data_IF_112025496290
#
_entry.id   IF_112025496290
#
_cell.length_a   1.000
_cell.length_b   1.000
_cell.length_c   1.000
_cell.angle_alpha   90.00
_cell.angle_beta   90.00
_cell.angle_gamma   90.00
#
_symmetry.space_group_name_H-M   'P 1'
#
loop_
_entity.id
_entity.type
_entity.pdbx_description
1 polymer ?
#
# COMPACT_ATOMS: atom_id res chain seq x y z
N UNK A 1 12.73 -5.88 20.36
CA UNK A 1 13.08 -4.83 19.80
C UNK A 1 13.42 -3.88 20.45
N UNK A 2 15.09 -3.03 20.12
CA UNK A 2 15.62 -2.11 21.01
C UNK A 2 15.73 -1.25 20.12
N UNK A 3 15.74 -0.10 20.25
CA UNK A 3 16.18 1.56 19.68
C UNK A 3 17.46 1.93 20.03
N UNK A 4 18.19 1.75 18.68
CA UNK A 4 19.62 2.41 18.31
C UNK A 4 19.80 3.86 17.75
N UNK A 5 21.24 4.27 17.89
CA UNK A 5 21.44 5.54 17.07
C UNK A 5 22.81 4.83 16.91
N UNK A 6 23.33 5.38 15.51
CA UNK A 6 24.69 5.72 15.48
C UNK A 6 24.94 7.33 14.52
N UNK A 7 26.18 7.52 14.84
CA UNK A 7 26.15 9.60 14.82
C UNK A 7 26.95 9.38 13.58
N UNK A 8 26.95 9.28 12.25
CA UNK A 8 27.84 10.17 11.10
C UNK A 8 27.70 11.69 11.51
N UNK A 9 29.04 12.13 10.68
CA UNK A 9 29.31 13.53 10.47
C UNK A 9 28.01 13.65 9.76
N UNK A 10 27.56 13.65 8.63
CA UNK A 10 26.10 14.50 8.14
C UNK A 10 24.98 14.21 8.55
N UNK A 11 24.72 13.38 9.66
CA UNK A 11 23.56 12.95 10.53
C UNK A 11 22.96 11.84 11.39
N UNK A 12 22.51 11.95 12.06
CA UNK A 12 22.08 10.17 13.35
C UNK A 12 21.37 9.43 12.06
N UNK A 13 21.34 8.42 12.20
CA UNK A 13 20.83 7.31 12.05
C UNK A 13 19.91 6.15 13.58
N UNK A 14 18.86 6.63 13.14
CA UNK A 14 17.89 6.01 14.55
C UNK A 14 17.41 4.41 13.79
N UNK A 15 17.55 3.64 14.57
CA UNK A 15 17.36 2.18 13.77
C UNK A 15 16.54 1.53 15.12
N UNK A 16 15.76 0.08 14.38
CA UNK A 16 15.17 -0.70 15.40
C UNK A 16 16.27 -1.91 15.45
N UNK A 17 16.96 -2.90 16.60
CA UNK A 17 17.41 -3.23 16.17
C UNK A 17 16.64 -4.65 16.88
N UNK A 18 16.53 -6.20 15.85
CA UNK A 18 16.18 -7.20 16.80
C UNK A 18 16.89 -8.24 16.24
N UNK A 19 17.23 -9.19 17.50
CA UNK A 19 18.00 -10.54 17.29
C UNK A 19 16.86 -11.37 16.86
N UNK A 20 17.11 -12.20 16.44
CA UNK A 20 16.48 -13.76 15.69
C UNK A 20 17.41 -14.38 14.97
N UNK A 21 17.14 -15.69 14.63
CA UNK A 21 17.53 -16.42 14.01
C UNK A 21 17.27 -16.46 12.17
N UNK A 22 18.11 -15.46 11.82
CA UNK A 22 18.25 -15.36 10.57
C UNK A 22 19.85 -15.47 9.76
N UNK A 23 19.73 -15.80 8.42
CA UNK A 23 21.22 -15.98 8.40
C UNK A 23 22.32 -14.98 7.84
N UNK A 24 21.58 -13.61 7.94
CA UNK A 24 22.41 -12.53 7.48
C UNK A 24 21.98 -11.45 8.08
N UNK A 25 22.71 -10.47 8.31
CA UNK A 25 21.80 -9.03 8.63
C UNK A 25 21.35 -8.95 8.06
N UNK A 26 20.25 -7.99 8.21
CA UNK A 26 18.78 -7.85 7.41
C UNK A 26 18.77 -5.98 7.56
N UNK A 27 18.70 -5.23 6.35
CA UNK A 27 18.10 -3.79 6.55
C UNK A 27 17.08 -3.60 6.16
N UNK A 28 16.13 -2.66 6.77
CA UNK A 28 14.57 -2.84 6.02
C UNK A 28 14.35 -1.50 6.60
N UNK A 29 13.83 -0.61 5.48
CA UNK A 29 13.62 0.63 5.60
C UNK A 29 12.36 1.01 4.86
N UNK A 30 11.47 1.59 6.02
CA UNK A 30 9.95 1.30 5.68
C UNK A 30 9.53 3.17 5.24
N UNK A 31 8.26 3.44 4.57
CA UNK A 31 8.06 4.29 3.93
C UNK A 31 8.06 5.39 5.60
N UNK A 32 7.15 4.88 6.83
CA UNK A 32 7.44 5.73 8.03
C UNK A 32 8.53 6.43 8.06
N UNK A 33 9.60 6.00 7.41
CA UNK A 33 10.92 6.57 7.59
C UNK A 33 12.32 5.99 8.67
N UNK A 34 11.06 4.74 9.20
CA UNK A 34 11.87 3.81 10.45
C UNK A 34 12.90 2.27 9.74
N UNK A 35 14.15 2.50 10.16
CA UNK A 35 14.79 1.53 10.10
C UNK A 35 15.02 0.38 10.60
N UNK A 36 14.63 -1.19 10.17
CA UNK A 36 15.02 -1.83 11.08
C UNK A 36 15.96 -3.03 10.44
N UNK A 37 16.18 -3.77 11.67
CA UNK A 37 17.81 -4.24 11.68
C UNK A 37 17.45 -6.10 12.50
N UNK A 38 17.94 -6.60 11.34
CA UNK A 38 17.92 -8.14 12.35
C UNK A 38 18.90 -8.86 12.05
N UNK A 39 19.11 -9.34 13.09
CA UNK A 39 20.98 -10.07 12.80
C UNK A 39 20.40 -11.59 13.79
N UNK A 40 21.94 -12.40 13.74
CA UNK A 40 21.58 -13.70 14.30
C UNK A 40 21.84 -13.74 15.62
N UNK A 41 21.50 -14.00 16.81
CA UNK A 41 21.97 -13.58 18.45
C UNK A 41 23.62 -14.25 18.20
N UNK A 42 24.01 -14.76 17.52
CA UNK A 42 25.86 -14.60 17.27
C UNK A 42 26.44 -13.46 16.78
N UNK A 43 25.77 -12.50 16.18
CA UNK A 43 26.41 -11.64 15.58
C UNK A 43 26.50 -10.61 17.01
N UNK A 44 27.85 -9.75 16.68
CA UNK A 44 27.70 -9.28 17.56
C UNK A 44 27.35 -7.10 16.87
N UNK A 45 27.09 -6.68 18.09
CA UNK A 45 26.93 -5.21 17.87
C UNK A 45 27.96 -4.36 16.47
N UNK A 46 28.93 -4.56 16.83
CA UNK A 46 29.81 -3.76 16.11
C UNK A 46 29.91 -4.62 14.78
N UNK A 47 29.76 -5.58 14.52
CA UNK A 47 29.34 -6.11 12.79
C UNK A 47 27.85 -5.53 12.39
N UNK A 48 26.99 -5.18 12.89
CA UNK A 48 25.92 -4.38 12.42
C UNK A 48 25.58 -3.27 12.35
N UNK A 49 26.66 -2.27 13.02
CA UNK A 49 27.28 -0.85 12.98
C UNK A 49 27.91 -0.85 11.78
N UNK A 50 29.46 -1.99 11.55
CA UNK A 50 30.01 -2.06 10.54
C UNK A 50 29.19 -1.63 8.87
N UNK A 51 28.28 -2.93 9.18
CA UNK A 51 27.08 -3.21 7.84
C UNK A 51 26.22 -1.61 7.81
N UNK A 52 25.79 -1.63 9.08
CA UNK A 52 24.96 -0.08 8.79
C UNK A 52 25.74 1.14 7.83
N UNK A 53 26.90 1.19 8.66
CA UNK A 53 28.12 2.18 7.88
C UNK A 53 28.91 2.31 6.85
N UNK A 54 28.46 0.92 5.90
CA UNK A 54 29.57 0.56 4.81
C UNK A 54 27.55 0.62 4.09
N UNK A 55 26.92 0.89 4.42
CA UNK A 55 25.58 0.97 3.26
C UNK A 55 24.97 2.33 4.43
N UNK A 56 25.61 3.13 4.78
CA UNK A 56 24.67 4.17 4.93
C UNK A 56 24.46 5.47 3.76
N UNK A 57 25.03 5.46 3.02
CA UNK A 57 24.55 6.71 1.60
C UNK A 57 23.18 5.51 0.84
N UNK A 58 23.32 3.98 0.49
CA UNK A 58 21.90 3.98 0.66
C UNK A 58 20.88 4.11 1.37
N UNK A 59 21.04 3.73 2.78
CA UNK A 59 20.19 4.20 3.73
C UNK A 59 19.15 5.36 3.86
N UNK A 60 20.62 6.28 4.20
CA UNK A 60 20.26 7.81 3.86
C UNK A 60 19.31 8.05 2.49
N UNK A 61 19.63 7.73 1.67
CA UNK A 61 18.90 7.99 0.12
C UNK A 61 17.43 7.34 0.02
N UNK A 62 17.15 6.58 0.87
CA UNK A 62 16.25 5.54 0.84
C UNK A 62 15.04 6.47 1.86
N UNK A 63 15.94 6.87 3.07
CA UNK A 63 14.82 7.86 3.71
C UNK A 63 14.60 9.07 3.11
N UNK A 64 16.01 9.71 2.38
CA UNK A 64 15.30 11.17 1.54
C UNK A 64 14.01 10.97 0.80
N UNK A 65 14.16 10.03 0.08
CA UNK A 65 13.31 9.39 -1.02
C UNK A 65 12.36 9.54 -0.60
N UNK A 66 11.87 8.87 1.23
CA UNK A 66 10.50 8.45 1.59
C UNK A 66 10.13 10.07 2.67
N UNK A 67 10.82 10.71 2.85
CA UNK A 67 10.81 11.96 2.83
C UNK A 67 10.08 13.34 2.22
N UNK A 68 10.98 12.92 0.80
CA UNK A 68 9.90 13.85 -0.40
C UNK A 68 8.56 12.94 -0.40
N UNK A 69 8.45 12.07 -1.04
CA UNK A 69 7.46 11.09 -0.98
C UNK A 69 6.17 11.66 0.11
N UNK A 70 6.74 11.63 1.39
CA UNK A 70 5.54 12.02 2.30
C UNK A 70 5.30 13.82 2.28
N UNK A 71 6.06 14.55 1.56
CA UNK A 71 5.63 15.86 1.40
C UNK A 71 4.71 15.76 0.17
N UNK A 72 4.97 14.80 -0.54
CA UNK A 72 3.96 14.86 -1.87
C UNK A 72 2.99 13.75 -1.64
N UNK A 73 2.77 12.90 -0.19
CA UNK A 73 1.74 12.08 0.43
C UNK A 73 0.70 13.06 0.47
N UNK A 74 -0.46 12.62 -0.50
CA UNK A 74 -2.02 13.70 -0.24
C UNK A 74 -2.10 13.86 0.99
N UNK A 75 -2.92 15.00 1.51
CA UNK A 75 -3.43 15.49 2.90
C UNK A 75 -4.37 14.71 3.11
N UNK A 76 -4.77 14.40 4.60
CA UNK A 76 -5.66 12.94 5.24
C UNK A 76 -6.78 13.82 4.15
N UNK A 77 -7.50 12.79 3.60
CA UNK A 77 -8.74 13.42 2.41
C UNK A 77 -10.00 13.67 3.22
N UNK A 78 -10.58 15.06 3.01
CA UNK A 78 -11.53 15.36 3.62
C UNK A 78 -12.83 15.40 3.46
N UNK A 79 -12.77 14.49 2.12
CA UNK A 79 -14.23 13.44 1.87
C UNK A 79 -15.47 15.49 1.61
N UNK A 80 -14.70 16.18 0.64
CA UNK A 80 -15.56 17.47 0.28
C UNK A 80 -15.44 17.45 -0.90
N UNK A 81 -16.79 18.10 -1.58
CA UNK A 81 -16.82 18.70 -2.31
C UNK A 81 -15.93 19.15 -3.54
N UNK A 82 -15.44 18.87 -4.62
CA UNK A 82 -14.00 18.92 -5.61
C UNK A 82 -13.03 18.29 -5.36
N UNK A 83 -12.94 17.39 -3.96
CA UNK A 83 -11.35 16.53 -4.22
C UNK A 83 -11.23 15.21 -5.15
N UNK A 84 -10.67 15.25 -5.54
CA UNK A 84 -10.02 14.23 -6.48
C UNK A 84 -9.81 12.62 -6.16
N UNK A 85 -10.43 11.72 -6.37
CA UNK A 85 -10.13 10.40 -6.46
C UNK A 85 -10.16 9.70 -7.54
N UNK A 86 -8.93 8.91 -7.60
CA UNK A 86 -8.27 8.00 -8.68
C UNK A 86 -9.27 6.86 -8.98
N UNK A 87 -9.84 6.74 -10.32
CA UNK A 87 -10.42 5.24 -10.60
C UNK A 87 -10.38 4.89 -11.71
N UNK A 88 -9.77 3.67 -12.01
CA UNK A 88 -9.47 3.02 -13.21
C UNK A 88 -8.55 3.86 -14.46
N UNK A 89 -7.63 5.02 -13.73
CA UNK A 89 -6.85 5.64 -14.22
C UNK A 89 -7.42 6.91 -14.95
N UNK A 90 -8.93 7.35 -13.92
CA UNK A 90 -9.35 8.58 -13.90
C UNK A 90 -9.25 9.15 -12.87
N UNK A 91 -9.27 10.42 -13.28
CA UNK A 91 -10.04 11.77 -11.80
C UNK A 91 -11.09 12.04 -11.46
N UNK A 92 -11.63 11.51 -10.53
CA UNK A 92 -13.01 11.42 -10.93
C UNK A 92 -13.44 12.61 -9.53
N UNK A 93 -14.28 13.96 -9.39
CA UNK A 93 -14.54 14.88 -8.71
C UNK A 93 -15.76 14.53 -8.01
N UNK A 94 -15.58 14.57 -6.84
CA UNK A 94 -15.87 14.17 -5.62
C UNK A 94 -17.04 15.17 -5.51
N UNK A 95 -18.29 14.78 -5.49
CA UNK A 95 -19.68 15.52 -5.08
C UNK A 95 -20.55 15.34 -3.99
N UNK A 96 -20.72 15.73 -3.16
CA UNK A 96 -21.41 15.29 -1.82
C UNK A 96 -22.89 16.20 -1.48
N UNK A 97 -23.47 14.92 -1.35
CA UNK A 97 -25.43 15.53 -1.15
C UNK A 97 -25.60 15.01 -0.10
N UNK A 98 -27.01 15.50 0.22
CA UNK A 98 -27.63 15.05 1.70
C UNK A 98 -28.83 14.15 0.87
N UNK A 99 -29.08 13.16 1.64
CA UNK A 99 -30.07 11.99 1.63
C UNK A 99 -30.52 11.21 2.37
N UNK A 100 -31.44 10.12 1.88
CA UNK A 100 -32.22 8.74 2.77
C UNK A 100 -31.18 7.59 2.94
N UNK A 101 -29.91 7.56 2.43
CA UNK A 101 -29.00 6.61 1.64
C UNK A 101 -27.48 7.16 1.98
N UNK A 102 -26.75 6.33 2.84
CA UNK A 102 -25.44 6.39 2.45
C UNK A 102 -25.20 5.49 1.20
N UNK A 103 -24.68 6.23 -0.14
CA UNK A 103 -24.67 5.40 -1.39
C UNK A 103 -23.23 6.59 -1.94
N UNK A 104 -22.52 5.49 -2.67
CA UNK A 104 -21.78 6.26 -3.50
C UNK A 104 -22.14 5.62 -5.15
N UNK A 105 -22.03 6.49 -6.41
CA UNK A 105 -22.30 6.47 -7.55
C UNK A 105 -21.13 6.72 -8.20
N UNK A 106 -20.62 6.72 -9.82
CA UNK A 106 -20.41 7.24 -11.00
C UNK A 106 -20.92 7.58 -11.64
N UNK A 107 -20.59 9.02 -12.95
CA UNK A 107 -20.91 8.32 -14.37
C UNK A 107 -19.53 8.59 -15.23
N UNK A 108 -18.44 8.38 -13.88
CA UNK A 108 -16.79 8.25 -14.81
C UNK A 108 -16.03 9.73 -14.88
N UNK A 109 -17.36 11.34 -14.51
CA UNK A 109 -16.58 12.20 -13.95
C UNK A 109 -16.55 12.29 -12.83
N UNK A 110 -17.80 12.27 -12.50
CA UNK A 110 -17.75 13.02 -11.03
C UNK A 110 -18.16 11.52 -10.10
N UNK A 111 -17.67 11.48 -8.85
CA UNK A 111 -18.07 10.68 -8.08
C UNK A 111 -19.42 11.20 -6.67
N UNK A 112 -20.00 10.32 -7.20
CA UNK A 112 -21.62 10.98 -6.11
C UNK A 112 -21.19 10.17 -4.99
N UNK A 113 -21.21 11.54 -3.82
CA UNK A 113 -21.57 10.46 -2.40
C UNK A 113 -22.86 11.14 -2.03
N UNK A 114 -24.08 10.21 -1.75
CA UNK A 114 -24.71 10.67 -0.86
C UNK A 114 -25.02 10.19 0.27
N UNK A 115 -25.52 11.18 1.80
CA UNK A 115 -24.95 10.73 2.90
C UNK A 115 -26.22 10.99 3.40
N UNK A 116 -26.82 10.32 4.72
CA UNK A 116 -27.60 10.87 5.60
C UNK A 116 -27.52 11.76 6.16
N UNK A 117 -26.40 11.77 6.97
CA UNK A 117 -25.55 12.46 7.50
C UNK A 117 -24.30 13.02 7.41
N UNK A 118 -23.51 14.63 7.26
CA UNK A 118 -22.52 15.02 7.21
C UNK A 118 -21.78 15.22 8.14
N UNK A 119 -21.10 14.01 8.10
CA UNK A 119 -20.05 13.24 9.51
C UNK A 119 -19.22 12.96 8.26
N UNK A 120 -17.83 13.16 8.65
CA UNK A 120 -16.43 12.60 8.21
C UNK A 120 -16.48 10.92 7.63
N UNK A 121 -16.30 10.87 9.14
CA UNK A 121 -15.80 8.81 9.15
C UNK A 121 -17.18 8.31 8.35
N UNK A 122 -18.30 8.61 7.76
CA UNK A 122 -19.35 8.04 7.42
C UNK A 122 -19.14 8.08 6.11
N UNK A 123 -18.43 9.79 5.19
CA UNK A 123 -18.20 10.45 4.23
C UNK A 123 -17.02 9.04 4.01
N UNK A 124 -15.79 8.99 4.40
CA UNK A 124 -14.60 8.12 4.46
C UNK A 124 -14.95 6.64 4.29
N UNK A 125 -15.85 5.68 5.21
CA UNK A 125 -16.13 4.57 4.99
C UNK A 125 -17.62 4.27 4.11
N UNK A 126 -18.02 4.89 3.38
CA UNK A 126 -18.90 4.76 2.53
C UNK A 126 -18.13 5.10 1.25
N UNK A 127 -17.34 5.59 0.93
CA UNK A 127 -16.20 5.64 -0.32
C UNK A 127 -15.31 4.60 -0.25
N UNK A 128 -14.51 4.16 0.96
CA UNK A 128 -14.03 2.76 1.03
C UNK A 128 -14.53 2.13 0.83
N UNK A 129 -15.94 1.86 1.25
CA UNK A 129 -16.93 0.40 0.90
C UNK A 129 -16.96 0.58 -0.40
N UNK A 130 -17.29 1.83 -1.32
CA UNK A 130 -17.67 1.36 -2.53
C UNK A 130 -16.39 0.97 -3.51
N UNK A 131 -15.15 1.71 -2.90
CA UNK A 131 -14.12 1.27 -4.05
C UNK A 131 -13.50 -0.05 -3.52
N UNK A 132 -13.75 -0.46 -2.24
CA UNK A 132 -13.58 -2.16 -1.99
C UNK A 132 -14.56 -2.77 -3.36
N UNK A 133 -15.72 -2.48 -2.80
CA UNK A 133 -16.78 -3.23 -4.10
C UNK A 133 -16.49 -3.20 -5.39
N UNK A 134 -15.91 -1.78 -6.12
CA UNK A 134 -15.46 -1.56 -7.41
C UNK A 134 -14.11 -2.74 -7.24
N UNK A 135 -12.94 -2.66 -6.85
CA UNK A 135 -12.29 -4.16 -6.53
C UNK A 135 -12.26 -4.77 -6.61
N UNK A 136 -13.42 -6.04 -6.31
CA UNK A 136 -14.06 -6.99 -6.29
C UNK A 136 -14.37 -7.23 -7.83
N UNK A 137 -14.94 -6.78 -8.19
CA UNK A 137 -15.83 -6.08 -9.26
C UNK A 137 -15.02 -6.34 -10.76
N UNK A 138 -14.04 -5.71 -10.75
CA UNK A 138 -13.08 -4.71 -11.81
C UNK A 138 -12.05 -5.85 -11.86
N UNK A 139 -11.20 -5.67 -11.00
CA UNK A 139 -10.02 -6.69 -11.15
C UNK A 139 -10.36 -8.17 -10.70
N UNK A 140 -11.81 -8.50 -9.84
CA UNK A 140 -12.80 -9.87 -10.32
C UNK A 140 -12.82 -10.12 -11.74
N UNK A 141 -13.42 -9.35 -12.62
CA UNK A 141 -14.01 -9.50 -14.48
C UNK A 141 -12.37 -9.43 -14.49
N UNK A 142 -11.36 -8.90 -14.44
CA UNK A 142 -10.50 -9.18 -15.67
C UNK A 142 -9.81 -10.66 -15.21
N UNK A 143 -9.58 -10.56 -13.60
CA UNK A 143 -9.43 -12.45 -13.36
C UNK A 143 -9.85 -13.28 -13.83
N UNK A 144 -11.16 -13.31 -14.02
CA UNK A 144 -12.23 -14.40 -15.04
C UNK A 144 -11.68 -14.03 -16.69
N UNK A 145 -11.48 -13.47 -17.00
CA UNK A 145 -11.26 -13.05 -18.29
C UNK A 145 -9.68 -13.56 -18.66
N UNK A 146 -8.68 -13.12 -18.23
CA UNK A 146 -7.52 -13.36 -17.95
C UNK A 146 -7.16 -15.33 -18.02
N UNK A 147 -7.95 -15.58 -16.92
CA UNK A 147 -7.86 -17.48 -16.98
C UNK A 147 -8.36 -18.05 -17.72
N UNK A 148 -9.19 -17.41 -18.36
CA UNK A 148 -9.44 -18.02 -19.71
C UNK A 148 -8.18 -18.88 -20.10
N UNK A 149 -7.40 -17.86 -20.56
CA UNK A 149 -5.92 -18.20 -21.32
C UNK A 149 -5.47 -19.55 -20.30
N UNK A 150 -5.26 -19.83 -19.33
CA UNK A 150 -5.08 -20.74 -18.40
C UNK A 150 -5.48 -21.81 -18.46
N UNK A 151 -6.81 -21.91 -18.40
CA UNK A 151 -7.64 -23.37 -18.74
C UNK A 151 -7.02 -24.62 -19.36
N UNK A 152 -6.36 -24.43 -20.45
CA UNK A 152 -5.28 -25.70 -21.34
C UNK A 152 -4.70 -26.17 -20.48
N UNK A 153 -4.32 -25.31 -19.37
CA UNK A 153 -3.00 -26.20 -18.30
C UNK A 153 -3.78 -26.47 -17.30
N UNK A 154 -4.84 -26.67 -17.37
CA UNK A 154 -5.63 -27.34 -15.86
C UNK A 154 -5.40 -26.74 -14.77
N UNK A 155 -4.69 -25.74 -14.58
CA UNK A 155 -4.75 -24.69 -13.33
C UNK A 155 -6.14 -24.58 -12.69
N UNK A 156 -6.54 -24.88 -11.61
CA UNK A 156 -7.73 -24.12 -11.17
C UNK A 156 -8.20 -22.78 -10.51
N UNK A 157 -8.79 -22.27 -10.59
CA UNK A 157 -9.25 -20.54 -10.85
C UNK A 157 -8.87 -20.55 -9.01
N UNK A 158 -7.86 -19.11 -8.82
CA UNK A 158 -7.30 -18.86 -7.69
C UNK A 158 -8.07 -18.38 -6.77
N UNK A 159 -8.07 -18.63 -5.47
CA UNK A 159 -8.74 -17.91 -4.45
C UNK A 159 -8.59 -16.47 -4.60
N UNK A 160 -9.12 -15.54 -5.27
CA UNK A 160 -9.12 -14.07 -5.10
C UNK A 160 -9.13 -13.37 -3.53
N UNK A 161 -8.24 -12.33 -3.47
CA UNK A 161 -8.22 -11.21 -2.11
C UNK A 161 -7.73 -10.09 -2.39
N UNK A 162 -8.83 -9.39 -1.75
CA UNK A 162 -7.90 -8.02 -1.23
C UNK A 162 -6.97 -7.59 -0.02
N UNK A 163 -6.67 -6.69 -0.23
CA UNK A 163 -5.44 -6.05 0.54
C UNK A 163 -4.98 -4.88 0.34
N UNK A 164 -4.73 -3.99 1.43
CA UNK A 164 -3.95 -2.59 1.22
C UNK A 164 -2.75 -3.53 1.53
N UNK A 165 -1.51 -3.13 0.83
CA UNK A 165 -0.42 -3.29 0.72
C UNK A 165 0.45 -2.25 0.11
N UNK A 166 2.06 -1.71 1.01
CA UNK A 166 3.00 -0.78 0.71
C UNK A 166 3.57 -1.50 -0.23
N UNK A 167 4.34 -2.27 0.24
CA UNK A 167 5.64 -2.39 -0.99
C UNK A 167 5.04 -3.38 -2.51
N UNK A 168 4.10 -3.37 -2.75
CA UNK A 168 3.51 -4.43 -3.43
C UNK A 168 2.14 -4.36 -4.58
N UNK A 169 2.29 -4.47 -5.84
CA UNK A 169 0.61 -4.69 -6.23
C UNK A 169 0.19 -6.09 -5.91
N UNK A 170 0.53 -6.95 -6.10
CA UNK A 170 -0.19 -8.25 -5.82
C UNK A 170 1.05 -8.99 -5.51
N UNK A 171 0.64 -10.27 -5.23
CA UNK A 171 1.23 -11.51 -4.61
C UNK A 171 0.47 -12.76 -4.92
N UNK A 172 1.26 -14.19 -5.45
CA UNK A 172 0.39 -15.26 -5.68
C UNK A 172 0.73 -16.33 -4.88
N UNK A 173 0.92 -16.92 -4.53
CA UNK A 173 0.85 -18.01 -3.11
C UNK A 173 0.48 -20.05 -4.17
N UNK A 174 0.98 -20.34 -5.05
CA UNK A 174 0.54 -21.16 -5.81
C UNK A 174 0.55 -22.69 -5.43
N UNK A 175 0.76 -23.16 -4.13
CA UNK A 175 0.28 -24.14 -3.07
C UNK A 175 -0.84 -23.49 -2.42
N UNK A 176 -1.16 -22.60 -2.30
CA UNK A 176 -2.50 -22.65 -1.67
C UNK A 176 -3.70 -21.93 -2.63
N UNK A 177 -3.43 -21.83 -3.83
CA UNK A 177 -4.00 -21.39 -5.30
C UNK A 177 -4.73 -19.70 -4.52
N UNK A 178 -3.68 -18.98 -3.96
CA UNK A 178 -4.09 -17.89 -3.77
C UNK A 178 -3.92 -16.37 -4.54
N UNK A 179 -4.18 -15.59 -5.22
CA UNK A 179 -3.75 -14.69 -5.57
C UNK A 179 -4.74 -13.18 -4.92
N UNK A 180 -3.71 -12.35 -3.95
CA UNK A 180 -3.71 -11.29 -3.61
C UNK A 180 -3.52 -9.78 -4.17
N UNK A 181 -4.42 -9.24 -4.28
CA UNK A 181 -3.93 -7.54 -5.03
C UNK A 181 -4.03 -6.90 -4.09
N UNK A 182 -3.56 -5.65 -4.33
CA UNK A 182 -3.63 -4.48 -4.10
C UNK A 182 -4.57 -3.79 -4.26
N UNK A 183 -5.84 -3.17 -3.10
CA UNK A 183 -6.73 -2.67 -3.21
C UNK A 183 -6.81 -1.31 -4.10
N UNK A 184 -5.37 -0.37 -3.91
CA UNK A 184 -4.82 0.42 -5.03
C UNK A 184 -4.48 0.60 -5.91
N UNK A 185 -4.63 -1.03 -6.67
CA UNK A 185 -4.33 -0.98 -7.95
C UNK A 185 -6.01 -0.68 -8.91
N UNK A 186 -7.17 -0.80 -8.32
CA UNK A 186 -8.24 0.08 -8.78
C UNK A 186 -7.99 1.61 -9.34
N UNK A 187 -7.30 2.06 -8.52
CA UNK A 187 -7.21 3.28 -9.27
C UNK A 187 -6.10 3.52 -9.87
N UNK A 188 -5.30 2.00 -11.08
CA UNK A 188 -4.63 2.25 -11.93
C UNK A 188 -5.45 2.33 -13.02
N UNK A 189 -5.00 2.83 -14.80
CA UNK A 189 -6.17 2.24 -16.02
C UNK A 189 -6.11 0.71 -15.64
N UNK A 190 -7.36 0.46 -16.70
CA UNK A 190 -7.75 -0.81 -16.75
C UNK A 190 -6.75 -1.85 -18.03
N UNK A 191 -5.72 -1.41 -18.50
CA UNK A 191 -4.65 -2.11 -18.77
C UNK A 191 -3.59 -2.53 -17.93
N UNK A 192 -3.25 -1.25 -16.99
CA UNK A 192 -2.59 -2.37 -15.48
C UNK A 192 -2.69 -3.18 -14.30
N UNK A 193 -4.17 -3.60 -14.78
CA UNK A 193 -4.71 -5.19 -13.82
C UNK A 193 -4.21 -6.18 -14.67
#
# INVERSE_FOLDING_TARGET
LMGRTIVFPERELHYQHEVKPVKNINIRIRPDMTVYVSSNPQTQLSEVEKVLTEKKAYIFAALDRYAEMKKYASHEREYVNGESFRFLGRDLRLKVELGEKNIVDTDGLYLFLTIKENIAEVKKRTVEQWFSKMCEQEIGAVCREVYHYFEKYNVTFPLIRFRSMISRWGSCQPKRKVLTFNRRLIEMPKICI
#
